data_IF_154538315707
#
_entry.id   IF_154538315707
#
_cell.length_a   1.000
_cell.length_b   1.000
_cell.length_c   1.000
_cell.angle_alpha   90.00
_cell.angle_beta   90.00
_cell.angle_gamma   90.00
#
_symmetry.space_group_name_H-M   'P 1'
#
loop_
_entity.id
_entity.type
_entity.pdbx_description
1 polymer ?
#
# COMPACT_ATOMS: atom_id res chain seq x y z
N UNK A 1 11.49 -13.83 -1.61
CA UNK A 1 10.64 -14.03 -1.91
C UNK A 1 11.02 -13.41 -3.08
N UNK A 2 10.44 -13.26 -4.51
CA UNK A 2 10.40 -12.36 -5.77
C UNK A 2 9.22 -12.28 -6.04
N UNK A 3 8.65 -11.36 -6.88
CA UNK A 3 7.46 -11.14 -7.78
C UNK A 3 7.46 -12.63 -8.92
N UNK A 4 8.76 -12.92 -9.09
CA UNK A 4 8.80 -14.25 -9.55
C UNK A 4 8.34 -15.30 -9.41
N UNK A 5 7.87 -15.76 -8.16
CA UNK A 5 7.15 -16.49 -7.49
C UNK A 5 5.91 -17.15 -7.75
N UNK A 6 5.30 -16.31 -8.11
CA UNK A 6 4.00 -16.12 -8.80
C UNK A 6 3.76 -16.18 -9.89
N UNK A 7 2.78 -17.08 -10.52
CA UNK A 7 2.24 -16.88 -11.88
C UNK A 7 1.51 -15.46 -12.22
N UNK A 8 2.28 -14.42 -12.37
CA UNK A 8 1.92 -12.69 -12.51
C UNK A 8 1.75 -12.40 -14.46
N UNK A 9 0.80 -12.49 -15.02
CA UNK A 9 0.36 -11.93 -16.25
C UNK A 9 0.69 -10.36 -15.85
N UNK A 10 2.01 -9.96 -16.43
CA UNK A 10 2.85 -8.67 -16.62
C UNK A 10 1.72 -7.35 -17.08
N UNK A 11 1.01 -8.20 -18.36
CA UNK A 11 0.15 -6.98 -18.70
C UNK A 11 -1.03 -6.49 -17.72
N UNK A 12 -1.44 -7.33 -16.93
CA UNK A 12 -2.91 -7.47 -16.11
C UNK A 12 -2.42 -6.63 -14.84
N UNK A 13 -2.66 -5.59 -14.66
CA UNK A 13 -3.10 -4.72 -13.68
C UNK A 13 -3.32 -5.53 -12.20
N UNK A 14 -4.90 -6.35 -12.22
CA UNK A 14 -4.91 -6.94 -11.77
C UNK A 14 -4.37 -8.01 -11.00
N UNK A 15 -3.72 -9.21 -12.01
CA UNK A 15 -2.75 -10.26 -11.28
C UNK A 15 -1.30 -9.55 -10.86
N UNK A 16 -0.77 -8.21 -11.32
CA UNK A 16 0.56 -7.55 -10.67
C UNK A 16 0.24 -7.32 -9.00
N UNK A 17 -1.18 -6.79 -9.02
CA UNK A 17 -2.05 -6.42 -7.54
C UNK A 17 -2.20 -7.49 -6.78
N UNK A 18 -2.30 -8.84 -7.38
CA UNK A 18 -2.45 -9.97 -6.38
C UNK A 18 -1.52 -10.23 -6.08
N UNK A 19 -0.15 -10.18 -6.82
CA UNK A 19 1.01 -10.72 -6.91
C UNK A 19 1.72 -9.45 -5.44
N UNK A 20 1.72 -8.89 -5.53
CA UNK A 20 1.72 -7.54 -4.96
C UNK A 20 1.21 -7.82 -3.76
N UNK A 21 -0.22 -8.08 -3.42
CA UNK A 21 -1.05 -7.84 -2.28
C UNK A 21 -0.16 -9.36 -1.59
N UNK A 22 0.14 -10.36 -1.94
CA UNK A 22 0.64 -11.42 -1.42
C UNK A 22 1.65 -10.94 -1.00
N UNK A 23 2.93 -10.74 -1.74
CA UNK A 23 4.35 -9.92 -0.96
C UNK A 23 3.89 -9.42 0.29
N UNK A 24 2.86 -8.40 0.32
CA UNK A 24 2.77 -8.17 1.55
C UNK A 24 2.17 -8.58 2.26
N UNK A 25 1.12 -9.69 2.37
CA UNK A 25 0.45 -10.45 3.21
C UNK A 25 1.66 -11.69 3.78
N UNK A 26 2.94 -11.95 3.07
CA UNK A 26 3.76 -12.61 3.50
C UNK A 26 5.26 -11.92 4.02
N UNK A 27 4.74 -10.69 4.11
CA UNK A 27 6.05 -10.08 4.93
C UNK A 27 6.51 -9.94 6.22
N UNK A 28 7.65 -10.58 6.56
CA UNK A 28 7.66 -10.82 7.97
C UNK A 28 7.65 -9.73 9.15
N UNK A 29 8.18 -8.61 8.56
CA UNK A 29 8.30 -7.15 9.48
C UNK A 29 6.58 -6.65 9.73
N UNK A 30 5.90 -7.02 8.72
CA UNK A 30 4.50 -6.71 8.70
C UNK A 30 3.69 -7.69 9.95
N UNK A 31 4.32 -8.68 10.24
CA UNK A 31 3.81 -9.91 10.50
C UNK A 31 4.13 -10.50 12.13
N UNK A 32 4.94 -9.11 12.17
CA UNK A 32 6.24 -9.82 13.44
C UNK A 32 5.74 -9.49 14.67
N UNK A 33 4.92 -8.58 15.09
CA UNK A 33 3.71 -8.08 16.24
C UNK A 33 2.19 -8.30 16.21
N UNK A 34 1.82 -9.31 15.51
CA UNK A 34 0.29 -10.24 15.47
C UNK A 34 -0.06 -10.21 17.17
N UNK A 35 -0.99 -10.06 17.30
CA UNK A 35 -2.05 -9.98 16.64
C UNK A 35 -2.35 -8.63 16.47
N UNK A 36 -2.90 -8.34 14.94
CA UNK A 36 -3.45 -7.47 14.69
C UNK A 36 -4.74 -7.76 13.79
N UNK A 37 -5.87 -6.80 13.27
CA UNK A 37 -6.72 -6.99 12.69
C UNK A 37 -6.75 -6.68 10.81
N UNK A 38 -5.77 -5.98 10.64
CA UNK A 38 -5.09 -5.40 9.14
C UNK A 38 -3.55 -4.74 9.21
N UNK A 39 -3.37 -4.19 8.21
CA UNK A 39 -2.52 -3.28 8.29
C UNK A 39 -2.55 -2.43 6.70
N UNK A 40 -2.10 -1.44 6.97
CA UNK A 40 -1.82 -0.14 5.54
C UNK A 40 -0.65 -0.08 5.07
N UNK A 41 -0.36 -0.08 3.86
CA UNK A 41 1.04 0.42 3.39
C UNK A 41 0.88 1.51 2.43
N UNK A 42 1.28 2.70 2.67
CA UNK A 42 1.00 3.83 1.32
C UNK A 42 2.34 4.16 1.14
N UNK A 43 2.16 4.18 -0.23
CA UNK A 43 3.45 4.49 -1.08
C UNK A 43 3.20 5.72 -2.15
N UNK A 44 4.28 6.74 -1.57
CA UNK A 44 4.48 8.23 -2.61
C UNK A 44 5.48 7.68 -3.62
N UNK A 45 4.90 8.54 -4.91
CA UNK A 45 6.24 8.26 -5.95
C UNK A 45 6.24 9.60 -6.31
N UNK A 46 7.18 9.97 -6.86
CA UNK A 46 7.34 11.38 -7.96
C UNK A 46 8.21 10.97 -8.80
N UNK A 47 8.56 12.15 -9.60
CA UNK A 47 9.54 11.82 -10.73
C UNK A 47 11.19 12.01 -10.46
N UNK A 48 11.82 12.11 -8.82
CA UNK A 48 12.74 11.98 -8.17
C UNK A 48 13.09 10.78 -7.24
N UNK A 49 11.76 10.20 -6.59
CA UNK A 49 11.97 9.74 -5.31
C UNK A 49 10.93 8.97 -5.07
N UNK A 50 10.98 7.72 -4.75
CA UNK A 50 9.46 7.05 -3.70
C UNK A 50 9.95 6.77 -2.20
N UNK A 51 8.74 6.62 -1.22
CA UNK A 51 8.82 6.82 -0.27
C UNK A 51 7.72 5.61 0.27
N UNK A 52 7.82 4.45 1.01
CA UNK A 52 6.86 3.66 1.49
C UNK A 52 6.73 3.86 3.02
N UNK A 53 5.68 4.17 3.77
CA UNK A 53 4.86 3.43 4.90
C UNK A 53 4.48 2.87 5.58
N UNK A 54 4.12 2.39 6.34
CA UNK A 54 3.05 1.36 7.03
C UNK A 54 2.71 1.40 8.40
N UNK A 55 1.87 1.25 8.69
CA UNK A 55 0.94 1.21 10.10
C UNK A 55 -0.28 -0.87 9.93
N UNK A 56 -0.19 -0.98 11.40
CA UNK A 56 -1.04 -2.06 11.35
C UNK A 56 -2.58 -1.22 12.55
N UNK A 57 -3.47 -2.05 12.21
CA UNK A 57 -4.63 -1.98 13.13
C UNK A 57 -4.74 -3.17 14.07
N UNK A 58 -5.21 -2.37 15.40
CA UNK A 58 -5.61 -3.39 16.96
C UNK A 58 -6.56 -2.73 17.19
N UNK A 59 -7.75 -3.12 17.21
CA UNK A 59 -9.25 -2.96 17.33
C UNK A 59 -9.49 -1.21 16.44
N UNK A 60 -9.02 -0.53 17.47
CA UNK A 60 -9.56 0.75 17.08
C UNK A 60 -8.14 1.81 17.72
N UNK A 61 -6.64 1.15 17.43
CA UNK A 61 -5.51 1.64 17.63
C UNK A 61 -5.16 1.58 16.49
N UNK A 62 -4.22 2.77 15.59
CA UNK A 62 -3.81 2.05 14.54
C UNK A 62 -1.90 2.45 15.03
N UNK A 63 -0.95 1.69 14.60
CA UNK A 63 0.48 2.05 15.08
C UNK A 63 1.42 1.69 13.90
N UNK A 64 1.95 2.54 14.01
CA UNK A 64 3.65 2.76 12.91
C UNK A 64 4.06 1.06 13.14
N UNK A 65 4.11 0.55 11.74
CA UNK A 65 4.67 -0.93 11.74
C UNK A 65 5.89 -1.03 10.66
N UNK A 66 6.68 -1.58 10.70
CA UNK A 66 7.73 -1.72 9.72
C UNK A 66 7.30 -2.38 8.49
N UNK A 67 7.46 -2.03 7.42
CA UNK A 67 7.57 -3.09 6.51
C UNK A 67 8.73 -3.74 5.44
N UNK A 68 9.24 -4.60 5.05
CA UNK A 68 10.38 -5.22 4.88
C UNK A 68 11.26 -4.29 3.61
N UNK A 69 11.72 -3.52 3.58
CA UNK A 69 12.82 -2.62 2.36
C UNK A 69 12.91 -3.46 0.93
N UNK A 70 13.11 -4.86 1.31
CA UNK A 70 12.83 -5.45 0.50
C UNK A 70 12.19 -6.46 -0.45
N UNK A 71 10.90 -5.96 0.19
CA UNK A 71 9.85 -6.60 -0.22
C UNK A 71 9.21 -5.85 -1.72
N UNK A 72 9.50 -7.00 -2.47
CA UNK A 72 9.13 -7.21 -3.80
C UNK A 72 7.92 -6.41 -4.29
N UNK A 73 6.56 -6.31 -3.39
CA UNK A 73 5.87 -5.29 -3.44
C UNK A 73 5.87 -3.46 -3.59
N UNK A 74 7.14 -3.22 -3.33
CA UNK A 74 7.81 -2.22 -3.18
C UNK A 74 9.01 -1.68 -3.69
N UNK A 75 9.33 -2.80 -4.94
CA UNK A 75 10.32 -2.76 -5.96
C UNK A 75 10.03 -1.01 -6.92
N UNK A 76 10.88 -0.67 -7.01
CA UNK A 76 10.57 1.17 -7.85
C UNK A 76 9.95 0.47 -9.08
N UNK A 77 10.59 -0.39 -9.87
CA UNK A 77 10.22 -0.57 -11.37
C UNK A 77 9.26 -1.12 -11.26
N UNK A 78 8.71 -2.26 -10.77
CA UNK A 78 7.41 -2.57 -10.54
C UNK A 78 6.40 -1.85 -9.99
N UNK A 79 6.62 -0.88 -9.40
CA UNK A 79 5.33 0.52 -8.55
C UNK A 79 5.36 1.28 -10.23
N UNK A 80 6.56 1.27 -10.71
CA UNK A 80 6.19 2.34 -11.79
C UNK A 80 5.68 1.24 -13.00
N UNK A 81 5.82 0.01 -13.10
CA UNK A 81 4.95 -0.33 -14.45
C UNK A 81 3.64 -0.90 -13.62
N UNK A 82 2.63 -0.79 -12.41
CA UNK A 82 1.51 -0.79 -12.27
C UNK A 82 1.18 0.55 -12.45
N UNK A 83 2.15 1.85 -12.12
CA UNK A 83 1.45 3.11 -12.95
C UNK A 83 1.22 3.02 -14.03
N UNK A 84 1.96 2.36 -14.92
CA UNK A 84 1.66 2.10 -16.17
C UNK A 84 0.65 1.77 -16.60
N UNK A 85 0.31 0.72 -15.68
CA UNK A 85 -0.76 0.03 -16.63
C UNK A 85 -2.01 0.53 -15.90
N UNK A 86 -2.13 1.41 -14.73
CA UNK A 86 -3.43 1.40 -13.86
C UNK A 86 -3.50 3.21 -14.56
N UNK A 87 -2.60 3.75 -15.35
CA UNK A 87 -2.79 5.16 -15.70
C UNK A 87 -3.79 5.61 -16.05
N UNK A 88 -4.63 7.06 -15.73
CA UNK A 88 -5.29 7.46 -15.65
C UNK A 88 -5.32 8.00 -17.50
N UNK A 89 -6.30 8.22 -18.44
CA UNK A 89 -6.15 8.79 -19.60
C UNK A 89 -5.97 10.07 -19.55
N UNK A 90 -6.91 10.82 -19.09
CA UNK A 90 -6.60 12.05 -18.70
C UNK A 90 -5.72 12.92 -17.56
N UNK A 91 -5.71 11.90 -16.52
CA UNK A 91 -4.63 12.50 -14.96
C UNK A 91 -3.21 11.97 -15.42
N UNK A 92 -3.15 11.18 -15.78
CA UNK A 92 -2.15 10.29 -16.14
C UNK A 92 -1.59 9.76 -15.06
N UNK A 93 -0.14 9.12 -14.50
CA UNK A 93 0.40 8.38 -13.60
C UNK A 93 -0.11 8.62 -12.35
N UNK A 94 -0.69 7.88 -11.46
CA UNK A 94 -0.94 8.04 -9.79
C UNK A 94 -0.06 8.64 -8.96
N UNK A 95 0.15 9.50 -8.05
CA UNK A 95 1.46 9.58 -7.50
C UNK A 95 1.31 8.93 -6.12
N UNK A 96 0.07 8.70 -5.56
CA UNK A 96 0.14 7.29 -4.15
C UNK A 96 -0.85 6.28 -4.40
N UNK A 97 -0.39 5.31 -3.83
CA UNK A 97 -0.69 4.02 -3.72
C UNK A 97 -0.92 3.52 -2.41
N UNK A 98 -2.02 3.30 -1.77
CA UNK A 98 -2.76 2.61 -0.88
C UNK A 98 -3.26 1.08 -0.97
N UNK A 99 -2.68 0.21 -0.33
CA UNK A 99 -3.23 -1.15 0.01
C UNK A 99 -3.05 -1.32 1.29
N UNK A 100 -4.26 -1.57 1.62
CA UNK A 100 -5.24 -1.87 2.72
C UNK A 100 -5.66 -3.43 2.83
N UNK A 101 -5.10 -4.27 3.94
CA UNK A 101 -5.32 -5.57 4.06
C UNK A 101 -6.15 -5.26 5.09
N UNK A 102 -7.64 -6.32 4.95
CA UNK A 102 -8.20 -6.69 6.61
C UNK A 102 -8.06 -8.03 6.14
N UNK A 103 -8.16 -8.68 7.53
CA UNK A 103 -7.63 -9.98 8.36
C UNK A 103 -9.36 -10.71 8.14
N UNK A 104 -9.75 -9.92 8.32
CA UNK A 104 -11.30 -11.08 8.54
C UNK A 104 -11.98 -11.41 7.62
N UNK A 105 -11.97 -10.78 6.41
CA UNK A 105 -11.96 -10.86 5.09
C UNK A 105 -10.79 -11.51 3.92
N UNK A 106 -9.83 -11.59 4.61
CA UNK A 106 -8.53 -11.68 4.06
C UNK A 106 -8.59 -11.68 2.75
N UNK A 107 -8.56 -10.01 2.63
CA UNK A 107 -8.79 -9.24 1.67
C UNK A 107 -7.82 -8.14 1.18
N UNK A 108 -7.69 -7.38 -0.13
CA UNK A 108 -6.84 -6.13 -0.03
C UNK A 108 -7.76 -5.36 -1.02
N UNK A 109 -7.46 -4.11 -0.67
CA UNK A 109 -8.28 -3.09 -1.35
C UNK A 109 -6.94 -2.23 -1.71
N UNK A 110 -7.33 -1.84 -2.55
CA UNK A 110 -6.19 -0.76 -3.25
C UNK A 110 -6.65 0.97 -4.26
N UNK A 111 -6.37 1.71 -3.47
CA UNK A 111 -6.52 3.17 -4.04
C UNK A 111 -5.23 3.77 -4.51
N UNK A 112 -5.42 4.16 -5.49
CA UNK A 112 -5.03 4.88 -6.56
C UNK A 112 -5.02 6.81 -6.20
N UNK A 113 -4.33 7.44 -6.17
CA UNK A 113 -4.42 8.84 -5.70
C UNK A 113 -3.62 9.80 -6.49
N UNK A 114 -4.00 10.44 -7.54
CA UNK A 114 -3.40 11.42 -8.51
C UNK A 114 -2.78 12.42 -8.02
N UNK A 115 -2.27 13.04 -8.70
CA UNK A 115 -0.82 14.51 -7.86
C UNK A 115 -2.03 16.12 -7.93
N UNK A 116 -2.00 16.18 -6.74
CA UNK A 116 -3.43 17.07 -5.74
C UNK A 116 -4.67 16.15 -5.15
N UNK A 117 -4.50 15.00 -5.02
CA UNK A 117 -5.57 14.63 -4.57
C UNK A 117 -4.86 13.77 -3.28
N UNK A 118 -4.28 13.89 -2.99
CA UNK A 118 -3.32 13.24 -2.12
C UNK A 118 -4.15 13.26 -0.64
N UNK A 119 -4.78 13.49 -0.14
CA UNK A 119 -6.19 13.83 0.81
C UNK A 119 -5.46 13.70 2.38
N UNK A 120 -4.18 14.15 2.35
CA UNK A 120 -3.50 14.17 3.40
C UNK A 120 -2.45 13.48 3.63
N UNK A 121 -1.91 12.08 3.05
CA UNK A 121 -1.07 11.29 2.48
C UNK A 121 0.53 11.29 1.81
N UNK A 122 0.57 12.52 2.65
CA UNK A 122 1.77 13.35 2.29
C UNK A 122 2.82 12.24 3.08
N UNK A 123 3.30 10.70 2.01
CA UNK A 123 3.99 10.04 2.22
C UNK A 123 5.64 10.43 1.74
N UNK A 124 5.64 11.23 0.68
CA UNK A 124 6.99 11.62 0.32
C UNK A 124 7.92 12.77 1.03
N UNK A 125 7.04 13.59 1.92
CA UNK A 125 7.56 14.04 3.20
C UNK A 125 7.62 13.81 4.31
N UNK A 126 7.40 12.18 4.56
CA UNK A 126 7.21 11.78 5.76
C UNK A 126 6.70 12.18 7.06
N UNK A 127 5.66 13.05 6.21
CA UNK A 127 4.38 13.64 6.82
C UNK A 127 2.46 13.17 7.16
N UNK A 128 2.73 12.43 6.90
CA UNK A 128 1.22 11.82 6.60
C UNK A 128 0.63 11.65 8.11
N UNK A 129 -0.48 12.63 8.35
CA UNK A 129 -0.85 12.80 9.62
C UNK A 129 -1.76 11.46 10.25
N UNK A 130 -1.47 10.50 11.45
CA UNK A 130 -2.04 9.62 12.39
C UNK A 130 -3.15 9.86 11.80
N UNK A 131 -4.11 10.99 12.26
CA UNK A 131 -5.25 11.06 12.05
C UNK A 131 -6.11 10.67 10.48
N UNK A 132 -5.34 10.59 9.39
CA UNK A 132 -5.54 10.19 7.91
C UNK A 132 -5.50 8.98 8.21
N UNK A 133 -4.43 8.33 8.57
CA UNK A 133 -4.20 6.61 8.14
C UNK A 133 -5.52 5.83 9.60
N UNK A 134 -5.84 6.71 10.56
CA UNK A 134 -7.26 6.06 11.38
C UNK A 134 -8.58 5.86 10.89
N UNK A 135 -8.78 6.57 9.77
CA UNK A 135 -9.71 6.56 8.62
C UNK A 135 -9.43 5.49 7.96
N UNK A 136 -8.53 4.81 7.49
CA UNK A 136 -8.04 3.21 6.81
C UNK A 136 -8.60 2.34 7.84
N UNK A 137 -8.96 2.59 9.27
CA UNK A 137 -9.06 1.50 10.10
C UNK A 137 -10.39 1.06 10.05
N UNK A 138 -10.63 -0.61 9.67
CA UNK A 138 -12.08 -1.17 9.72
C UNK A 138 -12.95 -0.45 10.55
N UNK A 139 -12.24 -0.80 12.21
CA UNK A 139 -12.92 0.04 13.54
C UNK A 139 -13.19 1.57 13.24
N UNK A 140 -12.86 1.87 12.08
CA UNK A 140 -13.26 3.53 12.51
C UNK A 140 -14.60 3.93 12.06
N UNK A 141 -15.14 4.64 13.18
CA UNK A 141 -16.55 4.93 13.03
C UNK A 141 -16.56 6.10 12.78
N UNK A 142 -17.29 7.30 12.19
CA UNK A 142 -16.46 8.55 12.31
C UNK A 142 -17.83 9.00 12.76
N UNK A 143 -17.75 9.96 14.15
CA UNK A 143 -18.91 10.29 14.71
C UNK A 143 -19.63 11.57 13.99
#
# INVERSE_FOLDING_TARGET
MTISDFTVDMDSADSVLEAMSECLRLDKELNEEKPWDGFVVVTGLNEVQGASQAWRFVGKETLPTPVGIRNPALDPDLLDWLRQLTADPERGKWQTWIARYDLASDSFDHTFLWPGEDAGFNVLGYDTPMATIETLNPAFHAE
#
